data_IF_162572241303
#
_entry.id   IF_162572241303
#
_cell.length_a   1.000
_cell.length_b   1.000
_cell.length_c   1.000
_cell.angle_alpha   90.00
_cell.angle_beta   90.00
_cell.angle_gamma   90.00
#
_symmetry.space_group_name_H-M   'P 1'
#
loop_
_entity.id
_entity.type
_entity.pdbx_description
1 polymer ?
#
# COMPACT_ATOMS: atom_id res chain seq x y z
N UNK A 1 -5.37 -19.81 -3.69
CA UNK A 1 -5.72 -18.27 -3.54
C UNK A 1 -7.04 -17.72 -2.85
N UNK A 2 -7.08 -16.33 -2.45
CA UNK A 2 -8.07 -15.66 -1.92
C UNK A 2 -8.65 -14.90 -2.63
N UNK A 3 -10.09 -14.47 -2.60
CA UNK A 3 -10.92 -13.62 -2.79
C UNK A 3 -11.45 -12.99 -1.66
N UNK A 4 -11.28 -11.27 -2.02
CA UNK A 4 -12.25 -10.54 -1.12
C UNK A 4 -13.10 -9.84 -2.02
N UNK A 5 -14.64 -10.35 -1.29
CA UNK A 5 -15.69 -9.61 -2.00
C UNK A 5 -16.58 -8.32 -1.81
N UNK A 6 -16.99 -7.37 -1.89
CA UNK A 6 -18.18 -6.80 -1.20
C UNK A 6 -19.06 -6.23 -2.47
N UNK A 7 -20.41 -5.90 -2.12
CA UNK A 7 -21.18 -5.66 -2.96
C UNK A 7 -20.90 -3.56 -3.49
N UNK A 8 -21.94 -3.41 -4.21
CA UNK A 8 -21.54 -2.15 -4.74
C UNK A 8 -20.18 -1.53 -5.47
N UNK A 9 -19.68 -0.59 -5.12
CA UNK A 9 -18.93 -0.33 -5.91
C UNK A 9 -17.24 -0.75 -5.88
N UNK A 10 -17.20 -1.37 -5.27
CA UNK A 10 -15.98 -2.13 -4.75
C UNK A 10 -14.64 -1.73 -3.88
N UNK A 11 -14.99 -0.69 -3.86
CA UNK A 11 -14.31 0.68 -2.95
C UNK A 11 -13.87 0.17 -1.68
N UNK A 12 -15.20 -0.35 -0.98
CA UNK A 12 -15.32 -1.34 0.32
C UNK A 12 -13.94 -2.46 0.58
N UNK A 13 -13.51 -3.16 -0.78
CA UNK A 13 -12.39 -3.92 -0.84
C UNK A 13 -11.21 -3.58 -0.68
N UNK A 14 -10.83 -2.57 -0.52
CA UNK A 14 -9.62 -1.49 -0.07
C UNK A 14 -9.38 -1.19 0.95
N UNK A 15 -10.28 0.00 1.46
CA UNK A 15 -10.87 0.59 3.07
C UNK A 15 -11.55 -0.02 3.74
N UNK A 16 -10.56 -0.35 5.06
CA UNK A 16 -11.05 -0.31 6.20
C UNK A 16 -12.17 0.24 7.16
N UNK A 17 -12.53 0.45 7.17
CA UNK A 17 -14.01 1.00 7.94
C UNK A 17 -14.13 0.15 9.03
N UNK A 18 -14.76 0.87 9.99
CA UNK A 18 -14.63 -0.03 11.33
C UNK A 18 -16.43 -0.37 11.32
N UNK A 19 -16.37 -1.24 11.59
CA UNK A 19 -18.17 -2.07 11.80
C UNK A 19 -18.44 -2.34 10.28
N UNK A 20 -17.86 -2.52 9.20
CA UNK A 20 -17.74 -3.04 7.97
C UNK A 20 -16.67 -4.16 7.61
N UNK A 21 -17.52 -5.29 7.12
CA UNK A 21 -16.05 -6.29 6.83
C UNK A 21 -16.84 -6.63 5.25
N UNK A 22 -15.62 -6.78 4.56
CA UNK A 22 -15.54 -7.41 3.24
C UNK A 22 -15.95 -9.29 3.69
N UNK A 23 -15.82 -9.99 2.42
CA UNK A 23 -16.21 -11.35 2.44
C UNK A 23 -14.86 -11.90 2.41
N UNK A 24 -13.92 -11.97 2.97
CA UNK A 24 -12.89 -12.87 2.58
C UNK A 24 -12.88 -14.53 2.13
N UNK A 25 -12.51 -14.96 1.32
CA UNK A 25 -12.75 -16.36 0.74
C UNK A 25 -11.59 -17.12 0.32
N UNK A 26 -11.19 -18.36 0.90
CA UNK A 26 -10.38 -18.79 0.23
C UNK A 26 -11.01 -19.95 -0.86
N UNK A 27 -10.54 -20.01 -2.30
CA UNK A 27 -10.88 -20.72 -2.57
C UNK A 27 -10.47 -21.94 -3.31
N UNK A 28 -10.18 -22.49 -2.08
CA UNK A 28 -9.79 -23.85 -1.57
C UNK A 28 -11.11 -24.73 -1.08
N UNK A 29 -12.11 -23.65 -0.30
CA UNK A 29 -13.20 -23.80 0.14
C UNK A 29 -13.92 -22.78 0.36
N UNK A 30 -14.55 -22.44 -0.98
CA UNK A 30 -15.30 -21.23 -1.28
C UNK A 30 -16.38 -20.75 -0.42
N UNK A 31 -17.23 -21.90 -0.46
CA UNK A 31 -18.55 -21.27 0.46
C UNK A 31 -18.25 -21.20 1.77
N UNK A 32 -17.48 -22.07 2.12
CA UNK A 32 -16.80 -22.38 3.83
C UNK A 32 -16.70 -20.96 4.17
N UNK A 33 -17.19 -20.70 5.43
CA UNK A 33 -17.15 -19.17 6.27
C UNK A 33 -16.64 -19.44 7.79
N UNK A 34 -15.45 -18.17 7.93
CA UNK A 34 -15.41 -18.65 9.05
C UNK A 34 -16.06 -18.11 10.41
N UNK A 35 -17.60 -17.71 10.20
CA UNK A 35 -18.26 -17.31 11.02
C UNK A 35 -19.77 -18.71 10.67
N UNK A 36 -20.28 -19.25 11.80
CA UNK A 36 -20.45 -20.02 11.64
C UNK A 36 -22.02 -20.18 12.04
N UNK A 37 -22.10 -19.67 12.92
CA UNK A 37 -24.09 -18.72 13.23
C UNK A 37 -24.51 -17.92 12.32
N UNK A 38 -25.56 -17.71 12.48
CA UNK A 38 -26.30 -16.15 11.33
C UNK A 38 -26.04 -15.33 12.26
N UNK A 39 -25.98 -15.25 13.89
CA UNK A 39 -25.39 -13.75 14.33
C UNK A 39 -24.42 -13.46 13.62
N UNK A 40 -23.35 -14.25 13.98
CA UNK A 40 -21.87 -13.97 13.42
C UNK A 40 -21.49 -13.37 12.44
N UNK A 41 -22.46 -14.35 10.89
CA UNK A 41 -22.62 -14.13 9.80
C UNK A 41 -23.12 -12.44 9.86
N UNK A 42 -24.12 -11.98 10.55
CA UNK A 42 -24.55 -10.76 10.65
C UNK A 42 -23.71 -9.84 11.17
N UNK A 43 -22.71 -10.26 12.25
CA UNK A 43 -22.50 -9.44 12.84
C UNK A 43 -21.17 -8.93 12.26
N UNK A 44 -20.21 -9.56 11.62
CA UNK A 44 -19.28 -9.50 10.74
C UNK A 44 -19.35 -9.66 8.99
N UNK A 45 -20.39 -8.73 8.86
CA UNK A 45 -21.16 -8.62 7.33
C UNK A 45 -20.69 -7.13 6.88
N UNK A 46 -20.89 -6.94 5.74
CA UNK A 46 -20.71 -5.74 4.95
C UNK A 46 -22.03 -5.12 5.23
N UNK A 47 -22.51 -4.03 5.65
CA UNK A 47 -23.55 -2.77 5.92
C UNK A 47 -23.57 -2.23 5.41
N UNK A 48 -22.40 -1.27 4.82
CA UNK A 48 -22.47 -0.07 4.03
C UNK A 48 -22.02 -0.46 2.37
N UNK A 49 -23.10 0.53 1.22
CA UNK A 49 -22.83 0.03 -0.15
C UNK A 49 -22.45 1.26 -0.54
N UNK A 50 -21.12 1.41 -1.17
CA UNK A 50 -20.55 2.64 -2.20
C UNK A 50 -21.21 2.91 -3.11
N UNK A 51 -21.98 3.93 -3.95
CA UNK A 51 -22.90 3.79 -4.93
C UNK A 51 -22.42 4.93 -5.86
N UNK A 52 -22.94 4.60 -6.86
CA UNK A 52 -23.49 6.39 -7.86
C UNK A 52 -24.38 6.93 -7.73
N UNK A 53 -24.87 7.64 -7.17
CA UNK A 53 -25.76 8.88 -7.27
C UNK A 53 -25.83 9.55 -8.89
N UNK A 54 -26.35 8.90 -9.66
CA UNK A 54 -26.80 9.53 -10.90
C UNK A 54 -27.13 11.22 -10.91
N UNK A 55 -28.30 10.94 -9.92
CA UNK A 55 -28.88 12.44 -10.13
C UNK A 55 -28.00 14.04 -9.54
N UNK A 56 -27.07 13.44 -8.38
CA UNK A 56 -26.19 14.09 -8.04
C UNK A 56 -24.73 14.46 -8.91
N UNK A 57 -24.32 13.60 -9.26
CA UNK A 57 -23.21 12.98 -10.01
C UNK A 57 -21.98 12.79 -9.41
N UNK A 58 -22.07 12.21 -7.75
CA UNK A 58 -20.92 11.80 -7.05
C UNK A 58 -21.45 10.34 -6.55
N UNK A 59 -20.17 10.06 -6.04
CA UNK A 59 -20.21 8.61 -5.22
C UNK A 59 -20.71 8.81 -3.93
N UNK A 60 -21.51 8.33 -3.88
CA UNK A 60 -22.44 8.32 -1.90
C UNK A 60 -22.31 7.17 -1.54
N UNK A 61 -22.30 6.65 -0.18
CA UNK A 61 -22.07 5.53 1.07
C UNK A 61 -23.61 5.88 1.28
N UNK A 62 -24.02 4.78 1.44
CA UNK A 62 -25.60 4.17 2.14
C UNK A 62 -25.78 3.18 3.11
N UNK A 63 -26.02 3.06 3.88
CA UNK A 63 -26.67 1.88 4.49
C UNK A 63 -27.30 0.81 3.86
N UNK A 64 -27.01 -0.36 3.82
CA UNK A 64 -27.67 -1.44 3.01
C UNK A 64 -29.57 -1.75 3.14
N UNK A 65 -29.76 -1.50 4.16
CA UNK A 65 -30.99 -1.18 5.57
C UNK A 65 -31.90 -0.70 4.82
N UNK A 66 -31.47 0.85 4.33
CA UNK A 66 -32.29 1.68 3.72
C UNK A 66 -32.25 2.04 2.62
N UNK A 67 -31.79 1.06 1.44
CA UNK A 67 -32.20 1.03 0.08
C UNK A 67 -32.99 -0.77 -0.04
N UNK A 68 -32.86 -1.74 0.72
CA UNK A 68 -32.85 -2.96 0.61
C UNK A 68 -34.70 -2.59 -0.25
N UNK A 69 -35.69 -2.14 -0.06
CA UNK A 69 -36.54 -1.68 -0.74
C UNK A 69 -36.53 -1.63 -2.24
N UNK A 70 -35.79 -0.88 -2.52
CA UNK A 70 -35.21 -0.29 -3.88
C UNK A 70 -34.60 -1.64 -4.91
N UNK A 71 -33.82 -2.21 -4.13
CA UNK A 71 -32.98 -3.70 -4.32
C UNK A 71 -33.80 -4.55 -4.87
N UNK A 72 -33.51 -5.01 -6.51
CA UNK A 72 -34.24 -6.22 -7.13
C UNK A 72 -34.03 -7.08 -5.76
N UNK A 73 -35.21 -8.61 -6.21
CA UNK A 73 -35.27 -9.42 -5.62
C UNK A 73 -34.25 -10.50 -5.83
N UNK A 74 -33.95 -10.08 -7.18
CA UNK A 74 -32.68 -11.07 -7.62
C UNK A 74 -31.36 -11.06 -7.48
N UNK A 75 -31.12 -9.48 -6.79
CA UNK A 75 -29.82 -8.81 -6.88
C UNK A 75 -30.15 -9.35 -5.12
N UNK A 76 -30.80 -9.18 -4.37
CA UNK A 76 -30.80 -9.36 -2.61
C UNK A 76 -30.64 -11.29 -2.89
N UNK A 77 -31.22 -11.35 -3.58
CA UNK A 77 -30.67 -13.40 -3.75
C UNK A 77 -29.39 -13.24 -3.88
N UNK A 78 -28.74 -12.59 -4.70
CA UNK A 78 -27.36 -13.50 -5.53
C UNK A 78 -26.58 -12.67 -4.54
N UNK A 79 -26.35 -11.55 -3.60
CA UNK A 79 -25.29 -10.57 -2.91
C UNK A 79 -25.86 -11.12 -1.26
N UNK A 80 -26.77 -10.98 -0.78
CA UNK A 80 -26.91 -10.86 0.71
C UNK A 80 -27.94 -12.48 0.76
N UNK A 81 -27.95 -12.25 2.10
CA UNK A 81 -28.85 -13.46 3.22
C UNK A 81 -29.72 -12.74 4.11
N UNK A 82 -30.66 -14.17 4.53
CA UNK A 82 -31.83 -13.14 5.59
C UNK A 82 -31.46 -13.91 6.94
N UNK A 83 -31.51 -13.34 8.13
CA UNK A 83 -31.48 -13.79 9.04
C UNK A 83 -32.76 -13.87 9.80
N UNK A 84 -32.61 -14.85 9.47
CA UNK A 84 -34.09 -15.37 10.28
C UNK A 84 -34.56 -15.79 11.87
N UNK A 85 -32.93 -15.80 12.43
CA UNK A 85 -33.21 -15.83 13.83
C UNK A 85 -33.41 -13.97 14.26
N UNK A 86 -32.64 -12.72 13.40
CA UNK A 86 -33.27 -11.64 13.62
C UNK A 86 -34.82 -11.59 13.44
N UNK A 87 -35.06 -12.22 12.70
CA UNK A 87 -36.95 -11.81 12.69
C UNK A 87 -37.35 -12.27 13.04
N UNK A 88 -37.39 -13.79 13.91
CA UNK A 88 -38.26 -14.26 14.51
C UNK A 88 -38.38 -13.47 15.81
N UNK A 89 -36.65 -12.65 16.18
CA UNK A 89 -37.26 -12.25 17.56
C UNK A 89 -37.74 -10.51 17.56
N UNK A 90 -37.53 -10.16 16.39
CA UNK A 90 -38.64 -9.29 16.02
C UNK A 90 -40.35 -9.53 15.89
N UNK A 91 -40.66 -10.52 15.55
CA UNK A 91 -41.90 -11.22 15.21
C UNK A 91 -42.44 -11.01 16.68
N UNK A 92 -41.75 -11.91 17.36
CA UNK A 92 -41.86 -12.17 19.23
C UNK A 92 -42.28 -10.32 19.86
N UNK A 93 -41.70 -9.49 19.23
CA UNK A 93 -41.66 -7.86 19.35
C UNK A 93 -43.00 -7.46 19.04
N UNK A 94 -43.26 -8.34 18.11
CA UNK A 94 -44.78 -7.96 17.22
C UNK A 94 -44.27 -6.91 16.46
N UNK A 95 -43.16 -6.88 15.21
CA UNK A 95 -42.27 -5.88 14.71
C UNK A 95 -41.87 -7.21 13.74
N UNK A 96 -43.33 -6.73 12.73
CA UNK A 96 -42.29 -7.55 11.61
C UNK A 96 -42.00 -7.37 10.46
N UNK A 97 -40.30 -7.42 9.94
CA UNK A 97 -39.75 -7.16 9.21
C UNK A 97 -38.48 -8.10 8.68
N UNK A 98 -38.30 -7.79 7.41
CA UNK A 98 -37.54 -9.02 6.88
C UNK A 98 -35.54 -7.98 7.51
N UNK A 99 -34.96 -9.30 7.72
CA UNK A 99 -33.76 -8.34 7.83
C UNK A 99 -32.58 -9.35 7.23
N UNK A 100 -31.77 -8.58 6.34
CA UNK A 100 -30.81 -8.58 5.33
C UNK A 100 -29.55 -7.76 5.64
N UNK A 101 -28.52 -9.16 5.33
CA UNK A 101 -27.19 -9.05 5.33
C UNK A 101 -26.44 -9.25 4.55
N UNK A 102 -25.23 -8.57 3.68
CA UNK A 102 -24.34 -8.67 2.91
C UNK A 102 -22.94 -9.74 2.70
N UNK A 103 -23.74 -11.27 2.23
CA UNK A 103 -22.25 -12.44 2.54
C UNK A 103 -21.76 -12.15 1.45
N UNK A 104 -22.51 -12.54 -0.14
CA UNK A 104 -22.10 -13.02 -1.11
C UNK A 104 -21.85 -14.65 -1.54
N UNK A 105 -22.94 -15.16 -0.49
CA UNK A 105 -22.81 -16.53 -0.15
C UNK A 105 -22.99 -17.52 -1.43
N UNK A 106 -23.94 -17.02 -1.80
CA UNK A 106 -24.82 -17.49 -3.13
C UNK A 106 -23.93 -17.51 -4.29
N UNK A 107 -23.07 -16.06 -4.31
CA UNK A 107 -22.16 -15.80 -5.35
C UNK A 107 -20.96 -17.33 -5.16
N UNK A 108 -20.86 -17.36 -3.84
CA UNK A 108 -19.94 -18.26 -3.57
C UNK A 108 -19.85 -19.95 -3.39
N UNK A 109 -21.41 -20.30 -3.87
CA UNK A 109 -22.27 -21.61 -3.92
C UNK A 109 -22.26 -21.76 -5.59
N UNK A 110 -22.25 -21.04 -6.31
CA UNK A 110 -21.74 -20.94 -7.65
C UNK A 110 -20.63 -21.48 -7.76
N UNK A 111 -20.57 -22.76 -8.56
CA UNK A 111 -19.32 -23.79 -8.36
C UNK A 111 -18.61 -23.35 -10.13
N UNK A 112 -19.23 -22.85 -10.82
CA UNK A 112 -19.18 -21.92 -12.07
C UNK A 112 -18.21 -20.62 -11.96
N UNK A 113 -18.65 -19.89 -10.86
CA UNK A 113 -18.09 -18.87 -10.46
C UNK A 113 -16.80 -18.71 -10.05
N UNK A 114 -16.69 -19.47 -9.10
CA UNK A 114 -15.95 -19.60 -8.32
C UNK A 114 -14.64 -20.79 -9.30
N UNK A 115 -14.87 -21.43 -9.82
CA UNK A 115 -13.72 -22.55 -10.99
C UNK A 115 -13.91 -21.60 -11.77
N UNK A 116 -14.31 -20.71 -12.21
CA UNK A 116 -13.67 -19.33 -13.31
C UNK A 116 -12.81 -18.82 -12.54
N UNK A 117 -12.94 -17.85 -11.24
CA UNK A 117 -12.06 -17.62 -10.12
C UNK A 117 -10.64 -18.31 -10.12
N UNK A 118 -10.84 -19.92 -9.98
CA UNK A 118 -9.48 -20.31 -9.79
C UNK A 118 -8.52 -20.52 -10.92
N UNK A 119 -9.57 -21.01 -11.74
CA UNK A 119 -8.68 -20.74 -13.51
C UNK A 119 -8.36 -19.57 -13.44
N UNK A 120 -8.91 -18.50 -13.82
CA UNK A 120 -8.10 -17.08 -13.84
C UNK A 120 -6.38 -16.75 -13.22
N UNK A 121 -7.15 -17.42 -11.44
CA UNK A 121 -5.80 -17.06 -11.01
C UNK A 121 -4.57 -17.98 -11.50
N UNK A 122 -4.34 -19.35 -11.71
CA UNK A 122 -3.37 -20.34 -11.83
C UNK A 122 -3.14 -19.81 -13.11
N UNK A 123 -4.28 -19.55 -14.20
CA UNK A 123 -3.70 -18.99 -15.62
C UNK A 123 -2.42 -17.56 -15.58
N UNK A 124 -2.88 -16.73 -15.08
CA UNK A 124 -1.90 -15.31 -14.81
C UNK A 124 -1.09 -15.92 -14.08
N UNK A 125 -1.36 -16.08 -12.84
CA UNK A 125 -0.17 -17.07 -12.16
C UNK A 125 1.33 -17.77 -13.12
N UNK A 126 0.84 -18.53 -14.06
CA UNK A 126 1.15 -19.16 -14.71
C UNK A 126 1.99 -18.11 -16.11
N UNK A 127 1.33 -17.40 -16.09
CA UNK A 127 1.87 -16.27 -17.00
C UNK A 127 2.58 -15.50 -17.05
N UNK A 128 2.57 -14.99 -15.68
CA UNK A 128 3.44 -14.25 -15.10
C UNK A 128 4.93 -14.83 -14.26
N UNK A 129 4.75 -16.32 -14.18
CA UNK A 129 5.55 -16.69 -13.19
C UNK A 129 5.63 -16.44 -12.13
N UNK A 130 4.71 -15.95 -11.41
CA UNK A 130 4.64 -15.30 -10.26
C UNK A 130 3.33 -15.52 -9.85
N UNK A 131 3.05 -15.72 -8.43
CA UNK A 131 1.67 -15.38 -7.98
C UNK A 131 1.63 -13.90 -8.22
N UNK A 132 -0.21 -13.68 -8.56
CA UNK A 132 -0.69 -12.32 -8.92
C UNK A 132 -2.04 -12.21 -8.16
N UNK A 133 -1.88 -10.24 -7.42
CA UNK A 133 -2.88 -9.72 -6.95
C UNK A 133 -3.87 -9.26 -8.31
N UNK A 134 -5.39 -9.15 -7.76
CA UNK A 134 -6.45 -8.81 -9.55
C UNK A 134 -7.10 -8.18 -8.46
N UNK A 135 -8.16 -6.67 -9.20
CA UNK A 135 -8.86 -6.24 -8.83
C UNK A 135 -10.15 -6.71 -9.58
N UNK A 136 -11.33 -6.94 -9.77
CA UNK A 136 -11.86 -7.51 -10.25
C UNK A 136 -13.78 -6.84 -9.98
N UNK A 137 -14.64 -6.67 -10.70
CA UNK A 137 -16.05 -6.79 -10.37
C UNK A 137 -16.69 -8.01 -10.79
N UNK A 138 -18.01 -8.34 -10.35
CA UNK A 138 -18.53 -9.33 -11.06
C UNK A 138 -19.70 -9.06 -11.24
N UNK A 139 -20.81 -8.93 -12.32
CA UNK A 139 -22.17 -8.62 -12.70
C UNK A 139 -22.52 -10.05 -12.53
N UNK A 140 -23.82 -9.72 -11.96
CA UNK A 140 -24.98 -10.65 -11.89
C UNK A 140 -26.16 -10.29 -12.36
N UNK A 141 -26.86 -11.24 -13.13
CA UNK A 141 -27.82 -10.69 -13.51
C UNK A 141 -29.04 -11.22 -12.87
N UNK A 142 -30.43 -11.31 -13.63
CA UNK A 142 -31.81 -12.19 -12.87
C UNK A 142 -31.84 -13.74 -13.30
N UNK A 143 -31.09 -14.20 -14.19
CA UNK A 143 -31.28 -15.48 -14.67
C UNK A 143 -30.06 -16.07 -13.82
N UNK A 144 -29.09 -15.49 -12.87
CA UNK A 144 -27.76 -16.04 -12.30
C UNK A 144 -26.52 -16.06 -13.31
N UNK A 145 -26.71 -15.58 -14.52
CA UNK A 145 -25.17 -15.63 -15.44
C UNK A 145 -24.62 -14.44 -14.97
N UNK A 146 -23.16 -13.96 -14.88
CA UNK A 146 -22.47 -13.76 -14.24
C UNK A 146 -20.97 -13.65 -15.08
N UNK A 147 -20.78 -12.28 -15.75
CA UNK A 147 -19.85 -11.44 -16.02
C UNK A 147 -18.52 -10.77 -15.13
N UNK A 148 -17.53 -11.44 -15.07
CA UNK A 148 -16.16 -10.95 -14.85
C UNK A 148 -15.34 -10.34 -15.47
N UNK A 149 -15.31 -8.91 -14.82
CA UNK A 149 -14.21 -8.43 -15.56
C UNK A 149 -12.78 -8.25 -14.91
N UNK A 150 -12.24 -8.11 -15.08
CA UNK A 150 -10.59 -8.26 -14.56
C UNK A 150 -10.52 -6.69 -14.85
N UNK A 151 -10.27 -5.96 -13.35
CA UNK A 151 -9.85 -4.63 -13.52
C UNK A 151 -8.22 -4.04 -13.55
N UNK A 152 -7.89 -5.04 -13.22
CA UNK A 152 -6.54 -4.98 -13.07
C UNK A 152 -6.18 -6.43 -12.61
N UNK A 153 -4.42 -6.60 -13.01
CA UNK A 153 -3.55 -7.98 -12.41
C UNK A 153 -2.53 -7.44 -12.38
N UNK A 154 -1.57 -7.89 -11.19
CA UNK A 154 -0.05 -7.64 -11.04
C UNK A 154 0.09 -8.64 -10.70
N UNK A 155 1.60 -8.81 -10.74
CA UNK A 155 2.11 -9.58 -10.14
C UNK A 155 2.45 -9.62 -8.58
N UNK A 156 2.36 -10.53 -7.96
CA UNK A 156 3.21 -10.48 -6.09
C UNK A 156 4.43 -10.52 -6.75
N UNK A 157 4.76 -9.33 -5.80
CA UNK A 157 6.57 -9.81 -6.04
C UNK A 157 6.92 -10.97 -5.10
N UNK A 158 7.74 -12.07 -5.38
CA UNK A 158 8.12 -12.57 -4.86
C UNK A 158 9.72 -12.54 -5.29
N UNK A 159 10.73 -11.78 -4.38
CA UNK A 159 11.73 -11.24 -4.48
C UNK A 159 12.90 -12.27 -5.88
N UNK A 160 13.01 -10.94 -6.46
CA UNK A 160 14.19 -11.60 -7.19
C UNK A 160 15.74 -11.87 -6.97
N UNK A 161 16.48 -12.53 -7.54
CA UNK A 161 17.52 -13.44 -7.31
C UNK A 161 17.34 -13.98 -5.68
N UNK A 162 17.92 -15.34 -5.84
CA UNK A 162 18.04 -16.25 -4.66
C UNK A 162 19.55 -16.13 -4.16
N UNK A 163 20.34 -15.03 -4.59
CA UNK A 163 21.92 -15.14 -4.50
C UNK A 163 22.23 -14.45 -3.17
N UNK A 164 22.36 -14.71 -2.00
CA UNK A 164 22.71 -14.50 -0.93
C UNK A 164 24.31 -13.17 -0.92
N UNK A 165 23.84 -12.05 -0.78
CA UNK A 165 24.54 -10.93 -0.28
C UNK A 165 25.20 -11.26 0.60
N UNK A 166 26.73 -11.28 0.88
CA UNK A 166 27.50 -11.05 2.70
C UNK A 166 27.69 -9.32 2.65
N UNK A 167 26.89 -8.96 3.76
CA UNK A 167 27.10 -7.54 4.49
C UNK A 167 28.65 -7.21 4.67
N UNK A 168 29.19 -6.75 4.31
CA UNK A 168 30.87 -6.20 4.25
C UNK A 168 30.62 -5.79 5.66
N UNK A 169 31.72 -6.23 6.41
CA UNK A 169 32.09 -5.41 7.88
C UNK A 169 32.70 -4.36 7.44
N UNK A 170 32.46 -2.93 7.28
CA UNK A 170 33.01 -1.88 7.23
C UNK A 170 32.57 -0.97 9.04
N UNK A 171 33.52 0.14 8.89
CA UNK A 171 33.85 0.37 9.77
C UNK A 171 33.10 1.39 10.34
N UNK A 172 32.20 1.86 11.61
CA UNK A 172 31.19 2.49 11.74
C UNK A 172 31.22 3.93 11.19
N UNK A 173 32.29 4.58 11.05
CA UNK A 173 32.46 5.84 10.63
C UNK A 173 32.46 5.78 9.29
N UNK A 174 32.14 4.65 8.18
CA UNK A 174 31.57 4.78 6.76
C UNK A 174 30.66 4.60 6.65
N UNK A 175 29.55 4.21 8.07
CA UNK A 175 28.45 3.93 7.83
C UNK A 175 27.75 4.72 7.98
N UNK A 176 26.46 4.76 6.60
CA UNK A 176 25.64 5.80 6.45
C UNK A 176 24.19 5.25 7.50
N UNK A 177 23.93 3.97 6.96
CA UNK A 177 22.91 3.04 7.96
C UNK A 177 23.63 1.69 7.83
N UNK A 178 22.76 0.93 9.03
CA UNK A 178 22.87 -0.14 8.94
C UNK A 178 21.48 -0.75 9.74
N UNK A 179 20.77 -1.45 9.58
CA UNK A 179 19.38 -1.77 9.16
C UNK A 179 19.09 -3.03 9.69
N UNK A 180 18.36 -3.94 9.92
CA UNK A 180 17.61 -5.04 10.32
C UNK A 180 16.58 -5.38 10.43
N UNK A 181 15.63 -6.31 9.73
CA UNK A 181 14.48 -6.72 9.27
C UNK A 181 13.56 -4.80 9.28
N UNK A 182 14.18 -4.51 8.48
CA UNK A 182 13.69 -3.10 7.98
C UNK A 182 13.72 -2.89 6.46
N UNK A 183 14.18 -4.09 5.91
CA UNK A 183 14.09 -3.68 4.37
C UNK A 183 13.39 -4.62 3.61
N UNK A 184 12.64 -3.93 2.22
CA UNK A 184 12.04 -4.84 0.96
C UNK A 184 12.66 -4.99 0.10
N UNK A 185 13.16 -5.79 -0.77
CA UNK A 185 13.86 -5.91 -2.17
C UNK A 185 14.63 -7.38 -2.39
N UNK A 186 15.01 -7.00 -3.23
CA UNK A 186 16.11 -8.38 -3.27
C UNK A 186 17.38 -8.01 -2.72
N UNK A 187 18.54 -9.37 -2.38
CA UNK A 187 19.68 -9.33 -1.78
C UNK A 187 20.19 -8.76 -3.51
N UNK A 188 20.71 -7.46 -2.73
CA UNK A 188 21.20 -6.33 -3.89
C UNK A 188 22.64 -5.66 -3.49
N UNK A 189 23.76 -5.62 -4.35
CA UNK A 189 24.54 -4.75 -4.23
C UNK A 189 24.76 -3.77 -4.96
N UNK A 190 24.62 -2.46 -4.63
CA UNK A 190 24.16 -1.19 -5.71
C UNK A 190 24.80 0.10 -5.26
N UNK A 191 25.22 0.33 -6.23
CA UNK A 191 26.24 2.01 -5.97
C UNK A 191 25.15 3.47 -6.02
N UNK A 192 25.18 4.02 -5.09
CA UNK A 192 24.66 5.08 -4.80
C UNK A 192 25.34 6.36 -5.39
N UNK A 193 25.02 7.13 -6.34
CA UNK A 193 25.57 8.01 -6.92
C UNK A 193 25.13 9.41 -6.40
N UNK A 194 23.78 9.70 -5.54
CA UNK A 194 23.43 10.81 -5.22
C UNK A 194 22.28 10.33 -3.69
N UNK A 195 22.77 11.30 -2.70
CA UNK A 195 21.89 11.28 -1.51
C UNK A 195 21.03 12.27 -1.73
N UNK A 196 19.33 12.26 -1.60
CA UNK A 196 18.68 13.21 -1.23
C UNK A 196 18.15 13.21 0.35
N UNK A 197 18.93 14.04 1.48
CA UNK A 197 18.35 13.94 2.38
C UNK A 197 17.51 15.08 2.70
N UNK A 198 15.72 15.09 3.55
CA UNK A 198 15.32 15.49 3.92
C UNK A 198 15.32 15.82 5.61
N UNK A 199 15.43 16.88 6.32
CA UNK A 199 15.44 16.92 7.52
C UNK A 199 13.81 16.86 8.18
N UNK A 200 14.08 16.03 8.90
CA UNK A 200 12.50 15.17 9.47
C UNK A 200 11.69 16.75 10.28
N UNK A 201 12.81 16.99 11.65
CA UNK A 201 12.45 17.95 12.29
C UNK A 201 11.48 19.08 11.55
N UNK A 202 12.51 20.34 10.17
CA UNK A 202 12.19 21.10 9.76
C UNK A 202 10.64 20.82 9.20
N UNK A 203 11.10 19.59 8.24
CA UNK A 203 9.93 19.20 7.59
C UNK A 203 8.52 19.44 8.43
N UNK A 204 8.61 19.03 9.85
CA UNK A 204 7.04 18.76 10.53
C UNK A 204 6.95 20.40 10.98
N UNK A 205 7.73 20.91 11.09
CA UNK A 205 7.70 22.24 11.62
C UNK A 205 7.55 23.26 10.51
N UNK A 206 7.35 22.64 8.89
CA UNK A 206 7.05 23.71 7.97
C UNK A 206 5.48 24.07 7.82
N UNK A 207 5.17 25.34 7.12
CA UNK A 207 4.22 25.34 7.48
C UNK A 207 2.86 23.81 6.84
N UNK A 208 2.04 23.84 6.86
CA UNK A 208 1.01 22.80 6.57
C UNK A 208 0.66 23.24 5.08
N UNK A 209 -0.15 24.40 5.14
CA UNK A 209 0.03 25.02 3.70
C UNK A 209 1.19 25.09 2.43
N UNK A 210 2.30 25.03 3.02
CA UNK A 210 3.65 25.01 1.95
C UNK A 210 4.07 23.28 1.92
N UNK A 211 3.83 22.37 2.53
CA UNK A 211 4.68 21.10 2.53
C UNK A 211 4.36 20.65 1.47
N UNK A 212 3.30 20.87 0.47
CA UNK A 212 3.36 20.69 -0.88
C UNK A 212 4.71 21.43 -1.73
N UNK A 213 5.47 21.73 -1.32
CA UNK A 213 6.37 22.45 -2.04
C UNK A 213 7.47 21.65 -1.95
N UNK A 214 7.94 21.07 -0.81
CA UNK A 214 8.80 19.89 0.00
C UNK A 214 8.56 18.85 -1.28
N UNK A 215 7.35 18.18 -1.75
CA UNK A 215 7.33 17.38 -2.70
C UNK A 215 7.67 17.85 -3.92
N UNK A 216 6.96 18.87 -4.35
CA UNK A 216 7.95 19.63 -5.75
C UNK A 216 9.31 19.95 -5.78
N UNK A 217 9.65 19.89 -4.67
CA UNK A 217 11.32 20.23 -4.56
C UNK A 217 12.27 18.36 -4.77
N UNK A 218 11.65 17.56 -4.23
CA UNK A 218 11.74 16.15 -4.75
C UNK A 218 11.30 15.65 -6.37
N UNK A 219 10.47 16.39 -6.75
CA UNK A 219 10.02 16.11 -8.47
C UNK A 219 11.23 16.71 -8.93
N UNK A 220 11.29 17.80 -8.48
CA UNK A 220 12.46 18.61 -9.40
C UNK A 220 13.76 17.86 -9.63
N UNK A 221 14.28 17.59 -8.01
CA UNK A 221 15.61 16.88 -8.43
C UNK A 221 15.60 15.40 -8.84
N UNK A 222 14.28 14.45 -9.07
CA UNK A 222 14.10 13.26 -9.45
C UNK A 222 14.22 13.78 -10.93
N UNK A 223 13.85 14.68 -11.65
CA UNK A 223 13.60 15.31 -13.33
C UNK A 223 15.06 15.74 -13.67
N UNK A 224 15.58 16.44 -12.40
CA UNK A 224 17.08 16.65 -12.91
C UNK A 224 18.17 15.62 -13.32
N UNK A 225 18.04 14.64 -12.11
CA UNK A 225 18.56 13.46 -12.58
C UNK A 225 18.29 12.53 -13.68
N UNK A 226 17.00 12.90 -14.07
CA UNK A 226 16.46 11.50 -14.98
C UNK A 226 17.07 11.45 -15.99
N UNK A 227 17.47 10.19 -16.45
CA UNK A 227 18.33 9.47 -17.68
C UNK A 227 19.75 9.83 -17.65
N UNK A 228 20.38 10.63 -16.78
CA UNK A 228 21.76 10.91 -16.57
C UNK A 228 22.57 9.36 -16.04
N UNK A 229 21.87 8.08 -15.61
CA UNK A 229 22.43 6.71 -14.66
C UNK A 229 22.81 7.06 -13.94
N UNK A 230 22.27 8.15 -12.98
CA UNK A 230 22.57 8.00 -11.50
C UNK A 230 21.54 7.10 -10.71
N UNK A 231 22.20 6.36 -9.80
CA UNK A 231 21.28 5.61 -8.60
C UNK A 231 21.28 6.94 -7.77
N UNK A 232 19.65 6.82 -7.27
CA UNK A 232 19.73 7.91 -6.36
C UNK A 232 18.36 7.75 -5.07
N UNK A 233 18.68 7.77 -3.42
CA UNK A 233 18.59 7.36 -2.47
C UNK A 233 18.33 8.56 -1.74
N UNK A 234 16.42 8.24 -1.26
CA UNK A 234 16.10 9.42 -0.65
C UNK A 234 15.71 8.52 0.62
N UNK A 235 16.18 9.60 1.54
CA UNK A 235 15.76 9.97 3.03
C UNK A 235 14.46 10.92 3.26
N UNK A 236 13.54 10.14 3.28
CA UNK A 236 12.53 10.73 3.09
C UNK A 236 11.38 11.02 4.96
N UNK A 237 10.95 12.30 5.44
CA UNK A 237 10.39 11.84 6.95
C UNK A 237 8.83 11.41 6.89
N UNK A 238 8.93 10.57 7.89
CA UNK A 238 7.41 9.88 8.00
C UNK A 238 7.36 8.91 6.51
N UNK A 239 6.01 8.57 6.15
CA UNK A 239 5.46 7.74 5.38
C UNK A 239 5.55 8.48 3.90
N UNK A 240 6.03 7.91 2.84
CA UNK A 240 6.39 8.41 1.56
C UNK A 240 4.90 8.10 0.81
N UNK A 241 4.25 9.36 0.22
CA UNK A 241 3.12 9.12 -0.91
C UNK A 241 1.80 8.93 -0.59
N UNK A 242 1.80 9.86 0.89
CA UNK A 242 0.68 9.96 2.08
C UNK A 242 -0.10 11.14 0.81
N UNK A 243 -1.47 11.33 0.84
CA UNK A 243 -2.20 12.45 0.81
C UNK A 243 -2.48 13.33 1.82
N UNK A 244 -2.26 13.29 3.09
CA UNK A 244 -1.53 14.06 4.56
C UNK A 244 -0.57 13.92 4.79
N UNK A 245 -0.14 15.58 4.28
CA UNK A 245 1.37 15.79 4.40
C UNK A 245 2.02 15.71 5.66
N UNK A 246 1.21 15.76 6.59
CA UNK A 246 1.29 15.27 7.95
C UNK A 246 1.55 13.91 8.60
N UNK A 247 1.63 12.82 7.90
CA UNK A 247 1.79 11.66 8.09
C UNK A 247 3.25 11.51 7.42
N UNK A 248 3.99 12.34 6.58
CA UNK A 248 4.91 12.23 5.51
C UNK A 248 5.00 13.20 4.22
N UNK A 249 5.75 12.68 3.25
CA UNK A 249 5.74 13.84 2.00
C UNK A 249 5.16 12.91 0.81
N UNK A 250 4.12 13.87 0.73
CA UNK A 250 2.96 14.04 -0.01
C UNK A 250 3.40 13.60 -1.84
N UNK A 251 4.18 12.84 -2.10
CA UNK A 251 4.71 12.75 -3.66
C UNK A 251 3.56 11.60 -4.52
N UNK A 252 3.91 11.67 -5.71
CA UNK A 252 3.59 10.69 -6.62
C UNK A 252 4.64 9.96 -7.23
N UNK A 253 4.06 8.85 -7.41
CA UNK A 253 4.60 7.52 -7.97
C UNK A 253 5.92 8.54 -9.36
N UNK A 254 5.54 9.06 -10.00
CA UNK A 254 5.86 10.21 -10.88
C UNK A 254 7.20 11.01 -10.61
N UNK A 255 7.19 11.32 -9.36
CA UNK A 255 8.16 12.16 -8.89
C UNK A 255 9.35 11.86 -8.66
N UNK A 256 9.50 10.53 -8.11
CA UNK A 256 9.94 9.66 -7.28
C UNK A 256 10.71 8.42 -8.63
N UNK A 257 10.16 8.41 -10.12
CA UNK A 257 10.38 7.24 -10.82
C UNK A 257 12.12 7.48 -11.17
N UNK A 258 12.80 8.27 -11.10
CA UNK A 258 14.52 8.14 -11.38
C UNK A 258 15.24 7.62 -9.67
N UNK A 259 14.28 7.40 -8.78
CA UNK A 259 15.17 7.22 -7.32
C UNK A 259 15.32 5.72 -7.39
N UNK A 260 16.74 5.20 -6.88
CA UNK A 260 16.70 3.67 -6.87
C UNK A 260 16.67 2.99 -5.29
N UNK A 261 16.35 4.25 -4.77
CA UNK A 261 16.14 3.34 -3.31
C UNK A 261 15.32 4.90 -2.23
N UNK A 262 14.70 4.44 -1.17
CA UNK A 262 13.87 5.03 -0.69
C UNK A 262 13.70 4.43 0.74
N UNK A 263 14.58 5.78 1.74
CA UNK A 263 14.37 5.46 3.24
C UNK A 263 13.35 6.33 4.21
N UNK A 264 12.23 5.77 4.11
CA UNK A 264 11.35 6.36 5.36
C UNK A 264 12.01 6.27 6.43
N UNK A 265 12.50 7.58 7.21
CA UNK A 265 13.09 8.13 8.45
C UNK A 265 12.16 8.76 9.57
N UNK A 266 12.18 7.43 10.70
CA UNK A 266 11.48 7.81 11.77
C UNK A 266 12.29 8.79 13.02
N UNK A 267 11.94 10.09 13.32
CA UNK A 267 12.22 11.12 14.46
C UNK A 267 11.42 11.06 15.42
N UNK A 268 12.03 10.87 16.73
CA UNK A 268 10.86 11.22 18.10
C UNK A 268 10.82 12.57 18.13
N UNK A 269 12.02 13.34 18.09
CA UNK A 269 11.85 14.82 17.86
C UNK A 269 10.93 15.75 17.26
N UNK A 270 10.37 14.89 16.33
CA UNK A 270 9.18 15.29 15.38
C UNK A 270 8.10 14.58 16.33
N UNK A 271 8.07 13.94 17.16
CA UNK A 271 6.64 13.37 17.63
C UNK A 271 6.04 12.49 16.90
N UNK A 272 6.43 11.97 15.42
CA UNK A 272 5.94 11.27 14.85
C UNK A 272 6.49 9.70 14.24
N UNK A 273 6.02 9.01 14.54
CA UNK A 273 6.66 7.51 13.85
C UNK A 273 5.29 6.75 12.23
N UNK A 274 6.69 6.27 11.55
CA UNK A 274 5.65 6.05 10.28
C UNK A 274 4.87 4.76 10.52
N UNK A 275 4.05 4.57 9.67
CA UNK A 275 3.16 3.68 9.68
C UNK A 275 3.93 3.19 8.33
N UNK A 276 4.85 2.16 8.17
CA UNK A 276 5.00 1.07 6.88
C UNK A 276 4.12 1.36 5.78
N UNK A 277 4.32 2.28 4.49
CA UNK A 277 3.58 2.16 3.40
C UNK A 277 3.13 0.33 3.04
N UNK A 278 3.26 -0.44 3.69
CA UNK A 278 2.92 -2.03 3.51
C UNK A 278 1.96 -2.24 3.20
N UNK A 279 1.62 -2.67 1.80
CA UNK A 279 -0.16 -3.06 1.18
C UNK A 279 -0.63 -1.71 0.54
N UNK A 280 0.14 -0.33 0.71
CA UNK A 280 -0.50 0.22 -0.39
C UNK A 280 0.06 0.49 -1.56
N UNK A 281 -0.98 0.97 -2.91
CA UNK A 281 -0.39 1.15 -4.18
C UNK A 281 1.20 1.57 -4.59
N UNK A 282 1.14 2.98 -4.00
CA UNK A 282 2.78 3.25 -3.86
C UNK A 282 4.00 2.27 -3.29
N UNK A 283 3.43 1.42 -2.37
CA UNK A 283 4.80 0.38 -2.48
C UNK A 283 4.50 -0.66 -3.00
N UNK A 284 3.64 -1.15 -3.93
CA UNK A 284 3.88 -2.05 -5.15
C UNK A 284 4.47 -1.30 -6.21
N UNK A 285 3.98 -0.23 -6.74
CA UNK A 285 4.72 0.54 -7.38
C UNK A 285 6.31 0.84 -7.23
N UNK A 286 7.19 0.57 -6.06
CA UNK A 286 8.07 0.74 -5.95
C UNK A 286 8.81 -0.55 -6.47
N UNK A 287 8.49 -1.62 -5.68
CA UNK A 287 8.95 -2.62 -5.79
C UNK A 287 8.51 -3.31 -7.34
N UNK A 288 7.89 -3.33 -7.98
CA UNK A 288 7.49 -3.12 -9.29
C UNK A 288 8.76 -2.41 -9.99
N UNK A 289 9.03 -1.50 -9.75
CA UNK A 289 10.45 -0.67 -10.18
C UNK A 289 11.67 -1.12 -9.43
N UNK A 290 11.85 -2.34 -9.05
CA UNK A 290 12.88 -2.44 -8.76
C UNK A 290 13.44 -1.39 -7.53
N UNK A 291 12.78 -0.77 -6.89
CA UNK A 291 13.15 0.87 -5.85
C UNK A 291 13.43 -0.09 -4.76
N UNK A 292 14.56 -0.23 -4.05
CA UNK A 292 14.44 -0.78 -2.63
C UNK A 292 13.91 -0.24 -1.81
N UNK A 293 13.24 0.17 -0.98
CA UNK A 293 12.43 0.53 -0.21
C UNK A 293 12.94 -0.03 1.87
N UNK A 294 13.43 0.92 2.52
CA UNK A 294 13.85 0.66 4.07
C UNK A 294 12.93 1.86 4.68
N UNK A 295 13.08 1.31 6.51
CA UNK A 295 12.51 2.08 6.84
C UNK A 295 13.64 2.86 7.99
N UNK A 296 14.30 3.71 8.29
CA UNK A 296 14.78 3.86 9.30
C UNK A 296 14.32 4.56 10.94
N UNK A 297 13.67 3.37 11.47
CA UNK A 297 13.43 3.21 13.02
C UNK A 297 13.99 3.50 13.93
N UNK A 298 13.39 4.06 14.65
CA UNK A 298 14.11 4.76 16.07
C UNK A 298 13.96 3.78 17.40
N UNK A 299 14.21 2.48 17.11
CA UNK A 299 14.12 1.18 17.83
C UNK A 299 15.11 -0.30 17.39
N UNK A 300 15.47 -0.94 18.18
CA UNK A 300 16.57 -2.03 17.95
C UNK A 300 16.60 -2.60 16.58
N UNK A 301 15.46 -2.22 15.50
CA UNK A 301 15.89 -2.41 14.20
C UNK A 301 17.16 -1.36 13.28
N UNK A 302 17.25 -0.20 14.20
CA UNK A 302 18.44 0.34 14.02
C UNK A 302 19.46 0.54 14.14
N UNK A 303 20.09 -0.21 13.86
CA UNK A 303 21.81 -0.94 14.44
C UNK A 303 22.87 0.78 14.25
N UNK A 304 22.48 1.44 13.57
CA UNK A 304 23.44 2.55 13.06
C UNK A 304 22.63 3.50 12.14
N UNK A 305 22.57 4.51 12.23
CA UNK A 305 22.25 5.66 11.16
C UNK A 305 23.12 7.07 11.30
N UNK A 306 23.84 7.68 10.09
CA UNK A 306 24.85 8.74 10.36
C UNK A 306 24.09 9.40 9.60
N UNK A 307 23.25 10.74 10.06
CA UNK A 307 22.50 11.47 9.07
C UNK A 307 23.40 12.79 8.43
N UNK A 308 24.74 12.41 9.68
CA UNK A 308 25.85 13.69 8.93
C UNK A 308 26.50 13.96 8.39
N UNK A 309 26.84 12.38 7.76
CA UNK A 309 27.92 11.93 7.49
C UNK A 309 27.97 12.72 6.32
N UNK A 310 26.99 13.34 5.45
CA UNK A 310 27.38 14.35 4.21
C UNK A 310 27.51 15.60 4.80
N UNK A 311 27.42 16.43 6.03
CA UNK A 311 27.49 17.69 6.07
C UNK A 311 28.68 18.11 5.64
N UNK A 312 29.79 17.70 5.47
CA UNK A 312 31.27 18.53 4.99
C UNK A 312 30.83 18.53 3.91
N UNK A 313 29.93 17.31 2.96
CA UNK A 313 30.05 17.43 1.37
C UNK A 313 29.30 18.85 0.71
N UNK A 314 29.26 19.41 -0.29
CA UNK A 314 28.45 20.53 -0.90
C UNK A 314 27.61 20.09 -1.01
N UNK A 315 26.40 20.84 -0.29
CA UNK A 315 24.81 20.55 -0.86
C UNK A 315 24.54 21.35 -2.19
N UNK A 316 24.27 20.44 -3.32
CA UNK A 316 23.69 20.58 -4.47
C UNK A 316 22.22 21.09 -4.51
N UNK A 317 21.40 20.78 -3.58
CA UNK A 317 19.97 21.67 -3.56
C UNK A 317 19.78 23.09 -4.15
N UNK A 318 21.20 24.14 -3.62
CA UNK A 318 20.59 25.06 -3.90
C UNK A 318 20.71 25.29 -5.43
N UNK A 319 21.52 25.20 -6.03
CA UNK A 319 22.04 24.66 -7.24
C UNK A 319 20.92 23.95 -8.06
N UNK A 320 20.06 23.10 -8.10
CA UNK A 320 19.17 22.31 -8.66
C UNK A 320 18.17 23.17 -8.04
N UNK A 321 16.97 23.48 -7.35
CA UNK A 321 16.41 24.14 -6.84
C UNK A 321 16.64 25.69 -6.31
N UNK A 322 17.25 26.67 -7.27
CA UNK A 322 17.33 28.16 -6.91
C UNK A 322 16.11 28.94 -6.31
N UNK A 323 15.02 28.42 -6.80
CA UNK A 323 14.02 29.33 -6.69
C UNK A 323 13.11 29.26 -5.16
N UNK A 324 14.12 27.99 -4.23
CA UNK A 324 13.44 27.47 -3.31
C UNK A 324 13.81 27.93 -1.96
N UNK A 325 14.14 29.16 -2.13
CA UNK A 325 15.09 29.38 -0.71
C UNK A 325 14.87 28.76 0.40
N UNK A 326 13.56 28.85 0.80
CA UNK A 326 12.86 28.42 1.98
C UNK A 326 13.23 27.22 2.88
N UNK A 327 13.60 25.98 1.67
CA UNK A 327 13.86 24.56 1.58
C UNK A 327 15.32 24.93 1.63
N UNK A 328 16.30 25.59 1.69
CA UNK A 328 17.82 24.98 1.54
C UNK A 328 18.51 24.95 2.74
N UNK A 329 17.94 24.80 3.97
CA UNK A 329 18.04 24.51 4.98
C UNK A 329 17.24 23.12 5.25
N UNK A 330 16.36 22.47 5.07
CA UNK A 330 15.44 21.23 4.75
C UNK A 330 16.22 20.32 4.01
N UNK A 331 16.39 20.54 2.90
CA UNK A 331 16.77 19.61 1.80
C UNK A 331 18.42 19.41 1.50
N UNK A 332 19.07 18.77 1.37
CA UNK A 332 20.54 18.21 1.38
C UNK A 332 20.37 17.56 -0.15
N UNK A 333 21.30 17.60 -0.84
CA UNK A 333 21.72 16.83 -1.81
C UNK A 333 22.94 16.86 -2.26
N UNK A 334 23.73 15.49 -2.05
CA UNK A 334 25.00 15.46 -2.26
C UNK A 334 25.21 14.36 -3.02
N UNK A 335 26.32 14.05 -3.59
CA UNK A 335 27.16 13.51 -4.75
C UNK A 335 28.10 12.67 -3.93
N UNK A 336 27.77 11.73 -3.02
CA UNK A 336 29.01 10.92 -2.44
C UNK A 336 29.50 10.27 -3.47
N UNK A 337 31.71 9.88 -3.85
CA UNK A 337 32.44 8.94 -4.32
C UNK A 337 32.15 7.58 -3.03
N UNK A 338 31.65 6.71 -4.24
CA UNK A 338 31.74 5.14 -3.67
C UNK A 338 30.98 4.78 -2.41
N UNK A 339 29.61 5.61 -2.35
CA UNK A 339 28.97 5.04 -1.34
C UNK A 339 28.23 3.79 -2.03
N UNK A 340 28.11 3.26 -1.33
CA UNK A 340 27.27 1.38 -1.90
C UNK A 340 26.20 0.96 -0.87
N UNK A 341 25.26 0.46 -1.27
CA UNK A 341 23.79 -0.01 -0.52
C UNK A 341 24.24 -1.45 -0.51
N UNK A 342 24.05 -2.49 0.50
CA UNK A 342 23.60 -3.75 0.30
C UNK A 342 22.48 -4.32 1.20
N UNK A 343 21.91 -5.18 0.89
CA UNK A 343 20.51 -5.46 1.28
C UNK A 343 20.64 -7.34 1.25
N UNK A 344 20.37 -8.06 2.26
CA UNK A 344 20.35 -9.46 2.02
C UNK A 344 19.11 -9.76 2.71
N UNK A 345 17.90 -10.61 1.71
CA UNK A 345 16.63 -10.63 1.71
C UNK A 345 16.83 -12.09 2.88
N UNK A 346 17.53 -12.69 3.11
CA UNK A 346 17.69 -14.11 3.96
C UNK A 346 17.56 -13.61 5.26
N UNK A 347 19.00 -12.48 5.35
CA UNK A 347 19.38 -12.62 6.81
C UNK A 347 18.80 -11.24 7.37
N UNK A 348 18.08 -10.58 6.08
CA UNK A 348 17.53 -9.10 6.77
C UNK A 348 18.35 -8.31 7.23
N UNK A 349 19.29 -8.43 6.74
CA UNK A 349 20.53 -7.18 7.26
C UNK A 349 20.49 -6.19 5.93
N UNK A 350 20.43 -4.91 5.97
CA UNK A 350 21.26 -3.95 5.10
C UNK A 350 22.39 -3.12 5.80
N UNK A 351 23.16 -2.78 4.88
CA UNK A 351 23.95 -1.62 5.28
C UNK A 351 24.14 -0.54 3.83
N UNK A 352 24.36 0.99 4.40
CA UNK A 352 24.78 1.57 3.32
C UNK A 352 26.04 2.28 3.85
N UNK A 353 27.37 2.35 3.42
CA UNK A 353 28.44 3.13 3.93
C UNK A 353 29.45 3.02 2.65
N UNK A 354 30.34 4.31 3.10
CA UNK A 354 31.48 3.70 1.78
C UNK A 354 32.37 2.55 1.72
N UNK A 355 32.44 1.97 0.47
CA UNK A 355 33.50 0.93 0.60
C UNK A 355 34.92 1.67 0.72
N UNK A 356 35.42 0.29 1.26
CA UNK A 356 37.08 0.30 1.72
C UNK A 356 37.82 0.39 0.15
#
# INVERSE_FOLDING_TARGET
GMLRLVAGLGTRAVDRTENDYPRLVNLDMPAASAHNTPAQKHRFAQRYLDLLDTGKNQVCTIEADKILEQLPLWYKKAVMERDYEAEDALNRMNRYRQVWFITCQKLLENESFTGLMQKLLKTLEQVYGNPVDIEYTVNVDETGEFVVNLLQCRPLYTGGTKEKIQIPQIPPEKVFFQLKASSMGNSVRKKIHVVVQIDPVKYYEYPHAKKHQAAEAVRRINDYYRGQGKELLLMTPGRIGTSSPELGLPVRFADIGAFSGICEVSDSRAGYMPELSYGSHMFQDLVEADIFYNAVWEDDRRILYQPELFEKEKNLFPDICPSMPELFSMFRVTEPEGLVYWNDMFSQDTLCGFEL
#
